data_IF_259824920005
#
_entry.id   IF_259824920005
#
_cell.length_a   1.000
_cell.length_b   1.000
_cell.length_c   1.000
_cell.angle_alpha   90.00
_cell.angle_beta   90.00
_cell.angle_gamma   90.00
#
_symmetry.space_group_name_H-M   'P 1'
#
loop_
_entity.id
_entity.type
_entity.pdbx_description
1 polymer ?
#
# COMPACT_ATOMS: atom_id res chain seq x y z
N UNK A 1 -22.86 8.96 17.25
CA UNK A 1 -22.55 7.70 17.82
C UNK A 1 -21.97 6.43 16.97
N UNK A 2 -20.99 5.73 17.64
CA UNK A 2 -20.43 5.04 16.44
C UNK A 2 -21.14 3.93 15.62
N UNK A 3 -21.14 3.89 14.62
CA UNK A 3 -21.66 2.73 13.89
C UNK A 3 -21.80 0.77 14.25
N UNK A 4 -20.63 0.72 14.76
CA UNK A 4 -20.15 -0.68 14.79
C UNK A 4 -20.76 -0.97 16.02
N UNK A 5 -21.37 -0.07 17.06
CA UNK A 5 -21.55 -0.66 18.14
C UNK A 5 -23.02 -1.98 18.06
N UNK A 6 -23.36 -1.32 17.29
CA UNK A 6 -25.34 -2.50 16.48
C UNK A 6 -24.72 -3.51 16.00
N UNK A 7 -23.57 -3.64 15.39
CA UNK A 7 -22.86 -4.28 14.42
C UNK A 7 -22.87 -6.20 15.47
N UNK A 8 -21.83 -5.48 16.97
CA UNK A 8 -21.51 -6.54 17.89
C UNK A 8 -22.61 -6.92 18.69
N UNK A 9 -23.83 -6.05 18.60
CA UNK A 9 -25.09 -6.39 19.74
C UNK A 9 -25.75 -7.71 19.44
N UNK A 10 -25.44 -8.01 17.89
CA UNK A 10 -26.11 -9.29 17.85
C UNK A 10 -25.25 -10.58 18.35
N UNK A 11 -23.99 -10.56 18.53
CA UNK A 11 -23.49 -11.71 19.09
C UNK A 11 -23.06 -11.15 20.69
N UNK A 12 -23.49 -12.65 21.36
CA UNK A 12 -22.95 -12.75 22.29
C UNK A 12 -21.45 -13.51 22.39
N UNK A 13 -20.56 -12.60 23.05
CA UNK A 13 -19.20 -13.03 23.33
C UNK A 13 -18.68 -12.31 24.53
N UNK A 14 -17.34 -13.04 25.23
CA UNK A 14 -16.72 -12.85 26.41
C UNK A 14 -15.29 -12.29 25.90
N UNK A 15 -15.45 -11.11 26.65
CA UNK A 15 -13.64 -10.41 26.60
C UNK A 15 -12.72 -11.28 27.16
N UNK A 16 -12.00 -11.97 26.49
CA UNK A 16 -11.19 -12.29 27.69
C UNK A 16 -9.51 -11.85 27.41
N UNK A 17 -8.82 -11.60 28.58
CA UNK A 17 -7.27 -11.18 28.09
C UNK A 17 -6.49 -12.12 27.82
N UNK A 18 -5.54 -11.33 26.70
CA UNK A 18 -4.56 -12.41 25.84
C UNK A 18 -2.89 -11.63 26.21
N UNK A 19 -2.19 -12.31 27.06
CA UNK A 19 -1.05 -11.94 27.29
C UNK A 19 -0.30 -11.39 25.92
N UNK A 20 0.41 -10.45 26.00
CA UNK A 20 0.92 -9.96 24.43
C UNK A 20 1.42 -10.81 24.08
N UNK A 21 2.14 -11.47 24.69
CA UNK A 21 3.41 -12.25 23.54
C UNK A 21 2.67 -13.48 22.59
N UNK A 22 1.13 -13.48 23.03
CA UNK A 22 0.59 -14.89 22.65
C UNK A 22 -0.91 -13.53 21.84
N UNK A 23 -0.37 -12.29 21.93
CA UNK A 23 -1.64 -11.77 20.95
C UNK A 23 -0.67 -10.93 20.10
N UNK A 24 0.40 -11.89 19.12
CA UNK A 24 1.42 -11.57 18.13
C UNK A 24 0.59 -9.94 17.16
N UNK A 25 -0.62 -10.76 16.75
CA UNK A 25 -1.07 -9.77 15.35
C UNK A 25 -1.73 -8.35 15.70
N UNK A 26 -2.52 -8.37 16.68
CA UNK A 26 -2.56 -7.34 17.56
C UNK A 26 -1.56 -6.33 18.30
N UNK A 27 -0.45 -6.87 18.71
CA UNK A 27 0.44 -6.61 19.83
C UNK A 27 1.34 -5.94 18.41
N UNK A 28 1.74 -6.57 17.17
CA UNK A 28 2.38 -6.06 15.71
C UNK A 28 1.68 -4.87 15.15
N UNK A 29 0.24 -4.09 15.30
CA UNK A 29 -0.30 -3.42 14.83
C UNK A 29 -0.26 -1.81 15.98
N UNK A 30 0.12 -2.01 17.15
CA UNK A 30 0.03 -1.50 18.41
C UNK A 30 1.70 -0.62 18.36
N UNK A 31 2.38 -1.72 18.18
CA UNK A 31 4.33 -1.11 18.48
C UNK A 31 4.26 -0.47 16.93
N UNK A 32 3.25 0.04 16.07
CA UNK A 32 3.59 1.20 15.16
C UNK A 32 4.25 2.23 15.54
N UNK A 33 5.92 2.56 15.23
CA UNK A 33 6.72 3.51 15.82
C UNK A 33 5.91 4.86 15.28
N UNK A 34 5.33 4.90 14.18
CA UNK A 34 4.55 5.83 13.55
C UNK A 34 3.17 6.76 14.28
N UNK A 35 2.58 5.45 15.99
CA UNK A 35 1.96 6.28 16.29
C UNK A 35 2.28 7.00 17.39
N UNK A 36 3.85 6.88 18.23
CA UNK A 36 4.43 7.11 19.67
C UNK A 36 4.71 8.68 19.33
N UNK A 37 4.31 9.30 18.04
CA UNK A 37 5.21 10.93 17.93
C UNK A 37 3.90 11.80 17.90
N UNK A 38 2.79 11.68 18.32
CA UNK A 38 1.54 12.94 18.68
C UNK A 38 1.69 12.90 20.05
N UNK A 39 2.92 13.94 20.17
CA UNK A 39 2.76 14.57 21.34
C UNK A 39 1.19 15.23 21.63
N UNK A 40 0.55 14.69 23.08
CA UNK A 40 -0.61 15.27 23.04
C UNK A 40 -0.72 17.33 22.87
N UNK A 41 -1.65 17.39 21.47
CA UNK A 41 -2.02 18.67 21.36
C UNK A 41 -2.70 19.55 22.50
N UNK A 42 -1.57 20.19 23.24
CA UNK A 42 -2.29 21.20 23.59
C UNK A 42 -3.42 21.69 22.69
N UNK A 43 -4.62 22.31 23.57
CA UNK A 43 -6.00 22.44 23.14
C UNK A 43 -5.52 24.21 22.58
N UNK A 44 -4.77 24.37 21.06
CA UNK A 44 -4.60 25.14 20.40
C UNK A 44 -4.72 25.12 18.96
N UNK A 45 -5.29 25.77 18.24
CA UNK A 45 -5.75 25.47 16.68
C UNK A 45 -4.51 24.98 16.20
N UNK A 46 -4.52 23.89 15.49
CA UNK A 46 -3.08 23.34 14.61
C UNK A 46 -3.94 24.00 12.99
N UNK A 47 -3.27 25.11 12.50
CA UNK A 47 -3.22 25.40 11.38
C UNK A 47 -2.43 24.37 10.52
N UNK A 48 -3.00 23.43 9.93
CA UNK A 48 -2.22 22.85 8.60
C UNK A 48 -1.89 23.76 7.43
N UNK A 49 -0.54 24.53 7.57
CA UNK A 49 0.41 25.12 6.67
C UNK A 49 0.82 24.11 6.28
N UNK A 50 -0.02 23.49 4.64
CA UNK A 50 0.04 22.41 3.63
C UNK A 50 1.24 24.02 3.29
N UNK A 51 2.56 23.27 3.55
CA UNK A 51 3.59 23.33 2.04
C UNK A 51 3.88 23.08 1.05
N UNK A 52 3.46 23.44 0.37
CA UNK A 52 3.79 23.24 -1.15
C UNK A 52 4.93 24.14 -1.77
N UNK A 53 6.05 23.35 -1.28
CA UNK A 53 7.49 23.75 -1.82
C UNK A 53 6.93 22.56 -3.30
N UNK A 54 6.62 23.27 -4.31
CA UNK A 54 6.92 23.02 -5.62
C UNK A 54 8.38 22.26 -5.83
N UNK A 55 8.46 20.99 -5.13
CA UNK A 55 9.65 20.02 -5.82
C UNK A 55 8.81 19.79 -7.93
N UNK A 56 9.57 20.91 -8.40
CA UNK A 56 9.56 20.77 -9.54
C UNK A 56 10.52 19.73 -9.81
N UNK A 57 10.46 18.21 -9.53
CA UNK A 57 10.85 16.92 -10.31
C UNK A 57 9.98 16.74 -10.81
N UNK A 58 10.26 16.79 -12.84
CA UNK A 58 9.32 16.43 -13.59
C UNK A 58 9.53 14.88 -13.24
N UNK A 59 8.47 13.76 -12.78
CA UNK A 59 9.24 12.88 -12.24
C UNK A 59 8.83 11.77 -13.96
N UNK A 60 9.67 10.88 -13.58
CA UNK A 60 9.99 9.69 -15.30
C UNK A 60 8.56 9.81 -15.84
N UNK A 61 7.79 9.97 -15.12
CA UNK A 61 6.21 9.41 -15.66
C UNK A 61 6.04 10.57 -16.67
N UNK A 62 6.29 12.55 -15.89
CA UNK A 62 5.42 13.19 -16.41
C UNK A 62 6.23 13.77 -17.67
N UNK A 63 7.68 13.42 -17.35
CA UNK A 63 8.18 13.25 -18.97
C UNK A 63 7.89 12.65 -20.38
N UNK A 64 7.91 11.35 -19.60
CA UNK A 64 7.36 10.35 -20.53
C UNK A 64 6.16 10.81 -21.59
N UNK A 65 4.91 11.09 -20.16
CA UNK A 65 3.64 11.84 -20.84
C UNK A 65 4.02 12.87 -21.93
N UNK A 66 4.59 13.61 -21.51
CA UNK A 66 4.73 14.83 -22.18
C UNK A 66 5.26 14.48 -23.28
N UNK A 67 6.16 13.53 -23.84
CA UNK A 67 6.61 13.04 -25.33
C UNK A 67 5.63 12.54 -25.70
N UNK A 68 4.75 11.58 -25.52
CA UNK A 68 3.64 10.93 -26.27
C UNK A 68 2.13 12.03 -25.93
N UNK A 69 2.17 13.02 -25.48
CA UNK A 69 0.63 13.75 -25.42
C UNK A 69 -0.02 13.79 -26.64
N UNK A 70 1.31 14.49 -27.93
CA UNK A 70 0.66 14.36 -28.99
C UNK A 70 -0.34 13.31 -29.41
N UNK A 71 0.15 12.21 -28.99
CA UNK A 71 -0.63 10.90 -29.50
C UNK A 71 -1.79 10.08 -28.93
N UNK A 72 -2.30 11.23 -27.64
CA UNK A 72 -3.55 10.70 -27.35
C UNK A 72 -5.07 10.45 -28.25
N UNK A 73 -5.52 9.95 -28.46
CA UNK A 73 -6.81 9.26 -29.24
C UNK A 73 -7.75 9.83 -28.24
N UNK A 74 -8.62 10.22 -28.34
CA UNK A 74 -9.54 10.90 -27.28
C UNK A 74 -10.43 9.52 -26.37
N UNK A 75 -10.04 9.30 -25.15
CA UNK A 75 -11.21 8.65 -24.28
C UNK A 75 -10.26 7.39 -23.66
N UNK A 76 -8.93 6.96 -24.44
CA UNK A 76 -8.37 5.96 -23.47
C UNK A 76 -7.24 6.81 -22.92
N UNK A 77 -6.29 6.61 -21.86
CA UNK A 77 -4.85 7.14 -21.67
C UNK A 77 -4.05 6.12 -22.26
N UNK A 78 -3.12 6.45 -23.31
CA UNK A 78 -2.37 5.53 -24.36
C UNK A 78 -1.27 5.19 -23.06
N UNK A 79 -1.17 4.11 -23.13
CA UNK A 79 0.07 3.47 -22.51
C UNK A 79 1.18 3.38 -23.20
N UNK A 80 2.52 3.84 -22.54
CA UNK A 80 3.63 4.28 -22.86
C UNK A 80 4.01 2.36 -23.06
N UNK A 81 4.69 1.77 -24.07
CA UNK A 81 5.22 0.40 -24.69
C UNK A 81 6.55 0.88 -24.26
N UNK A 82 7.02 0.12 -23.17
CA UNK A 82 8.71 -0.07 -23.18
C UNK A 82 9.06 -1.05 -23.44
N UNK A 83 10.33 -0.46 -24.38
CA UNK A 83 11.20 -1.48 -25.10
C UNK A 83 11.62 -2.85 -24.25
N UNK A 84 12.36 -3.75 -24.71
CA UNK A 84 13.45 -4.66 -24.23
C UNK A 84 14.01 -4.45 -23.46
N UNK A 85 14.10 -3.21 -22.79
CA UNK A 85 15.81 -2.98 -22.05
C UNK A 85 15.08 -3.12 -20.40
N UNK A 86 15.76 -3.94 -20.02
CA UNK A 86 15.63 -4.08 -18.08
C UNK A 86 15.76 -2.87 -17.60
N UNK A 87 16.88 -1.84 -17.78
CA UNK A 87 16.89 -1.12 -16.82
C UNK A 87 15.94 0.16 -16.98
N UNK A 88 14.92 0.49 -18.10
CA UNK A 88 14.07 1.36 -18.55
C UNK A 88 13.24 0.60 -17.31
N UNK A 89 12.96 -1.10 -17.45
CA UNK A 89 11.43 -1.52 -16.59
C UNK A 89 11.94 -0.91 -15.49
N UNK A 90 13.33 -1.21 -14.55
CA UNK A 90 13.96 -1.89 -13.28
C UNK A 90 13.55 -0.02 -12.50
N UNK A 91 13.62 1.22 -13.40
CA UNK A 91 14.01 2.32 -12.73
C UNK A 91 12.43 2.95 -12.83
N UNK A 92 11.48 2.19 -14.03
CA UNK A 92 9.82 2.52 -13.39
C UNK A 92 9.32 1.63 -12.28
N UNK A 93 10.26 0.65 -12.49
CA UNK A 93 10.13 -0.22 -10.65
C UNK A 93 10.55 0.47 -9.82
N UNK A 94 11.17 0.89 -9.19
CA UNK A 94 11.49 2.00 -8.62
C UNK A 94 11.29 2.82 -7.71
N UNK A 95 10.59 3.35 -8.58
CA UNK A 95 9.37 5.53 -8.71
C UNK A 95 8.26 4.52 -7.95
N UNK A 96 7.63 3.42 -8.59
CA UNK A 96 6.35 3.15 -8.48
C UNK A 96 6.51 1.94 -7.15
N UNK A 97 7.01 1.83 -6.78
CA UNK A 97 7.62 0.67 -5.64
C UNK A 97 8.49 1.31 -4.22
N UNK A 98 9.70 1.54 -4.56
CA UNK A 98 10.21 1.70 -3.82
C UNK A 98 10.54 3.51 -3.39
N UNK A 99 10.26 4.21 -4.31
CA UNK A 99 10.23 4.98 -3.72
C UNK A 99 9.75 5.81 -2.40
N UNK A 100 9.64 6.71 -1.46
CA UNK A 100 9.48 7.60 -0.34
C UNK A 100 7.57 7.00 -0.46
N UNK A 101 7.57 8.00 -1.78
CA UNK A 101 5.83 8.13 -1.88
C UNK A 101 5.35 6.26 -2.56
N UNK A 102 5.76 5.50 -3.23
CA UNK A 102 5.39 4.12 -3.69
C UNK A 102 4.81 3.26 -2.99
N UNK A 103 5.43 3.30 -1.60
CA UNK A 103 4.74 2.70 -0.36
C UNK A 103 4.25 1.23 -0.49
N UNK A 104 5.43 0.57 -0.79
CA UNK A 104 5.63 -0.94 -1.42
C UNK A 104 4.57 -1.40 -1.22
N UNK A 105 2.79 -0.91 -2.27
CA UNK A 105 2.22 -1.22 -1.98
C UNK A 105 1.58 -2.98 -2.38
N UNK A 106 2.21 -3.64 -2.72
CA UNK A 106 2.04 -5.47 -2.84
C UNK A 106 2.33 -5.54 -4.39
N UNK A 107 1.99 -6.71 -4.38
CA UNK A 107 2.25 -7.27 -6.16
C UNK A 107 0.99 -6.73 -6.91
N UNK A 108 -0.07 -6.69 -6.21
CA UNK A 108 -1.19 -6.59 -7.59
C UNK A 108 -1.77 -5.15 -7.62
N UNK A 109 -1.59 -4.47 -6.50
CA UNK A 109 -1.36 -2.72 -6.58
C UNK A 109 -0.31 -2.49 -7.21
N UNK A 110 0.79 -2.70 -7.46
CA UNK A 110 1.80 -2.55 -7.66
C UNK A 110 1.77 -2.64 -9.50
N UNK A 111 1.14 -4.01 -9.87
CA UNK A 111 0.88 -4.39 -11.66
C UNK A 111 0.12 -3.28 -11.91
N UNK A 112 -1.44 -2.76 -10.99
CA UNK A 112 -2.45 -2.16 -11.41
C UNK A 112 -2.08 -0.59 -11.25
N UNK A 113 -1.22 -0.25 -10.98
CA UNK A 113 -0.27 1.49 -10.86
C UNK A 113 0.82 1.29 -11.84
N UNK A 114 1.26 0.45 -12.24
CA UNK A 114 2.52 0.37 -13.63
C UNK A 114 1.49 0.42 -14.82
N UNK A 115 0.78 -0.62 -14.45
CA UNK A 115 -0.03 -1.12 -16.11
C UNK A 115 -1.04 -0.10 -16.61
N UNK A 116 -1.35 1.06 -16.17
CA UNK A 116 -2.69 2.27 -16.13
C UNK A 116 -1.35 3.04 -16.89
N UNK A 117 -0.11 2.96 -17.12
CA UNK A 117 0.98 4.18 -17.72
C UNK A 117 1.77 3.79 -18.61
N UNK A 118 1.89 2.54 -18.28
CA UNK A 118 3.12 1.17 -18.85
C UNK A 118 2.83 -0.01 -19.59
N UNK A 119 3.37 -0.17 -20.63
CA UNK A 119 2.80 -1.80 -20.91
C UNK A 119 4.22 -2.03 -21.44
N UNK A 120 4.55 -3.54 -21.48
CA UNK A 120 5.62 -4.41 -22.01
C UNK A 120 5.30 -5.95 -21.78
N UNK A 121 5.79 -6.67 -22.94
CA UNK A 121 5.42 -8.36 -22.43
C UNK A 121 5.27 -8.93 -21.37
N UNK A 122 4.48 -9.85 -20.96
CA UNK A 122 5.05 -10.35 -19.81
C UNK A 122 5.29 -9.59 -18.45
N UNK A 123 4.72 -8.23 -18.31
CA UNK A 123 4.62 -7.11 -17.37
C UNK A 123 4.57 -7.65 -16.27
N UNK A 124 3.07 -8.68 -16.21
CA UNK A 124 3.02 -9.13 -14.87
C UNK A 124 4.04 -9.61 -14.04
N UNK A 125 4.78 -10.80 -14.95
CA UNK A 125 5.75 -11.40 -14.40
C UNK A 125 6.82 -10.69 -13.77
N UNK A 126 7.44 -9.94 -14.48
CA UNK A 126 7.88 -8.56 -14.48
C UNK A 126 7.97 -8.57 -12.73
N UNK A 127 6.69 -7.54 -12.34
CA UNK A 127 5.99 -7.13 -11.29
C UNK A 127 6.26 -7.79 -10.21
N UNK A 128 5.70 -9.07 -10.70
CA UNK A 128 5.98 -10.21 -9.36
C UNK A 128 7.44 -10.88 -8.85
N UNK A 129 8.27 -10.58 -9.62
CA UNK A 129 9.49 -11.11 -9.33
C UNK A 129 10.45 -9.88 -8.45
N UNK A 130 9.47 -8.70 -9.30
CA UNK A 130 10.53 -7.84 -8.56
C UNK A 130 10.08 -7.61 -6.65
N UNK A 131 8.58 -7.58 -6.91
CA UNK A 131 7.83 -6.78 -5.68
C UNK A 131 8.14 -8.61 -4.20
N UNK A 132 8.44 -9.67 -5.27
CA UNK A 132 9.00 -10.69 -4.43
C UNK A 132 10.51 -10.87 -4.07
N UNK A 133 11.40 -9.65 -4.65
CA UNK A 133 12.56 -9.74 -4.30
C UNK A 133 12.71 -8.45 -3.01
N UNK A 134 11.60 -7.62 -2.77
CA UNK A 134 11.75 -6.62 -2.04
C UNK A 134 11.42 -6.92 -0.57
N UNK A 135 12.63 -6.72 0.00
CA UNK A 135 12.79 -7.18 1.67
C UNK A 135 11.93 -6.41 2.34
N UNK A 136 11.70 -4.75 1.74
CA UNK A 136 10.60 -4.50 2.56
C UNK A 136 9.02 -5.10 2.62
N UNK A 137 8.38 -5.21 1.15
CA UNK A 137 7.54 -6.14 1.38
C UNK A 137 7.25 -7.24 2.31
N UNK A 138 8.72 -8.08 2.03
CA UNK A 138 8.71 -9.77 2.88
C UNK A 138 8.55 -8.87 4.09
N UNK A 139 9.10 -8.40 4.65
CA UNK A 139 8.94 -8.60 6.24
C UNK A 139 7.45 -7.41 6.47
N UNK A 140 6.80 -6.69 5.91
CA UNK A 140 5.40 -6.36 6.36
C UNK A 140 4.18 -7.35 6.16
N UNK A 141 4.44 -8.01 4.93
CA UNK A 141 4.12 -9.66 4.97
C UNK A 141 4.08 -10.74 5.59
N UNK A 142 3.14 -10.82 6.47
CA UNK A 142 3.17 -11.84 7.19
C UNK A 142 2.26 -13.41 6.39
N UNK A 143 3.07 -14.56 7.22
CA UNK A 143 3.18 -15.84 6.43
C UNK A 143 1.57 -15.52 6.38
N UNK A 144 0.83 -16.39 5.64
CA UNK A 144 -0.19 -17.09 5.92
C UNK A 144 -0.69 -17.75 6.64
N UNK A 145 -0.93 -17.00 7.94
CA UNK A 145 -1.36 -18.00 9.29
C UNK A 145 -2.55 -18.72 8.79
N UNK A 146 -2.29 -19.97 9.53
CA UNK A 146 -3.71 -20.85 9.55
C UNK A 146 -4.47 -20.22 10.70
N UNK A 147 -5.89 -19.94 9.73
CA UNK A 147 -6.83 -19.25 10.71
C UNK A 147 -7.26 -20.34 11.76
N UNK A 148 -7.15 -20.01 12.67
CA UNK A 148 -8.17 -21.15 14.02
C UNK A 148 -9.29 -20.87 13.44
N UNK A 149 -10.04 -22.01 13.36
CA UNK A 149 -11.56 -21.89 13.16
C UNK A 149 -12.11 -21.77 14.32
N UNK A 150 -13.08 -20.58 13.76
CA UNK A 150 -13.91 -20.16 14.84
C UNK A 150 -15.60 -21.13 15.24
N UNK A 151 -14.71 -21.79 16.22
CA UNK A 151 -15.82 -22.29 16.84
C UNK A 151 -16.82 -22.01 17.65
N UNK A 152 -18.27 -22.00 17.12
CA UNK A 152 -19.48 -21.60 18.20
C UNK A 152 -19.31 -22.58 18.94
N UNK A 153 -18.90 -22.43 20.25
CA UNK A 153 -19.45 -23.05 21.13
C UNK A 153 -20.96 -23.09 21.62
N UNK A 154 -21.67 -24.29 21.12
CA UNK A 154 -23.13 -24.81 21.33
C UNK A 154 -22.75 -24.68 22.67
N UNK A 155 -23.79 -24.14 23.46
CA UNK A 155 -24.28 -24.47 24.53
C UNK A 155 -25.72 -25.17 24.74
N UNK A 156 -26.27 -26.40 24.86
CA UNK A 156 -27.33 -26.63 24.69
C UNK A 156 -28.01 -25.95 26.20
#
# INVERSE_FOLDING_TARGET
MARWFSFFAEYNFTVEYKPGRLNVVADALSRRPDFETVAKPNSETVTVAVMTSAVSSSTLHDDVRRAYAQDAVSGDTPRVVIPDDTDLRLRIMFEYQDAPLGGHRGREKTFLTVSRDFYWPRQYQFVRKYVRACEVCQRVKSSPSLRAPLQSTGYG
#
